data_IF_931021245782
#
_entry.id   IF_931021245782
#
_cell.length_a   1.000
_cell.length_b   1.000
_cell.length_c   1.000
_cell.angle_alpha   90.00
_cell.angle_beta   90.00
_cell.angle_gamma   90.00
#
_symmetry.space_group_name_H-M   'P 1'
#
loop_
_entity.id
_entity.type
_entity.pdbx_description
1 polymer ?
#
# COMPACT_ATOMS: atom_id res chain seq x y z
N UNK A 1 9.71 -21.42 -4.97
CA UNK A 1 9.93 -20.14 -4.12
C UNK A 1 8.19 -19.50 -4.94
N UNK A 2 7.13 -19.05 -4.25
CA UNK A 2 6.14 -18.91 -4.49
C UNK A 2 6.33 -17.60 -5.13
N UNK A 3 5.16 -16.84 -6.16
CA UNK A 3 5.25 -15.55 -6.87
C UNK A 3 5.22 -14.58 -5.94
N UNK A 4 4.52 -14.73 -5.07
CA UNK A 4 4.90 -13.40 -4.46
C UNK A 4 5.97 -13.42 -3.39
N UNK A 5 7.18 -13.95 -2.87
CA UNK A 5 8.08 -14.19 -2.45
C UNK A 5 9.42 -13.94 -3.67
N UNK A 6 8.79 -14.38 -4.84
CA UNK A 6 9.87 -13.93 -6.09
C UNK A 6 9.75 -12.27 -6.58
N UNK A 7 8.14 -11.81 -6.27
CA UNK A 7 7.96 -10.15 -6.05
C UNK A 7 8.75 -9.67 -5.35
N UNK A 8 8.92 -10.30 -3.87
CA UNK A 8 9.45 -9.18 -3.05
C UNK A 8 10.71 -8.45 -3.35
N UNK A 9 11.70 -9.88 -3.59
CA UNK A 9 13.07 -9.53 -3.99
C UNK A 9 13.17 -8.83 -5.61
N UNK A 10 12.53 -9.08 -6.67
CA UNK A 10 12.84 -7.96 -7.85
C UNK A 10 11.86 -6.38 -7.05
N UNK A 11 11.32 -6.48 -6.61
CA UNK A 11 10.67 -4.96 -5.96
C UNK A 11 11.66 -4.12 -5.24
N UNK A 12 13.08 -5.09 -4.83
CA UNK A 12 14.12 -4.20 -3.76
C UNK A 12 13.57 -2.33 -4.80
N UNK A 13 14.59 -2.62 -6.04
CA UNK A 13 15.04 -1.41 -6.18
C UNK A 13 13.82 -0.50 -6.30
N UNK A 14 12.93 -0.87 -6.57
CA UNK A 14 11.64 0.14 -6.61
C UNK A 14 11.41 1.09 -5.17
N UNK A 15 11.56 -0.01 -4.56
CA UNK A 15 11.44 0.23 -2.75
C UNK A 15 12.34 1.39 -2.10
N UNK A 16 13.26 1.29 -3.07
CA UNK A 16 14.47 1.73 -2.64
C UNK A 16 14.03 3.34 -3.14
N UNK A 17 13.97 3.57 -3.95
CA UNK A 17 13.70 4.48 -4.42
C UNK A 17 12.25 5.19 -4.24
N UNK A 18 11.40 4.59 -3.76
CA UNK A 18 10.08 5.36 -3.30
C UNK A 18 10.52 5.48 -1.66
N UNK A 19 11.38 4.92 -0.76
CA UNK A 19 11.91 5.18 -0.14
C UNK A 19 12.90 6.63 -0.13
N UNK A 20 13.29 6.91 -1.15
CA UNK A 20 14.03 8.10 -1.38
C UNK A 20 13.39 9.18 -1.57
N UNK A 21 12.05 8.99 -2.40
CA UNK A 21 11.19 10.15 -3.23
C UNK A 21 10.25 10.59 -1.45
N UNK A 22 9.87 9.54 -0.35
CA UNK A 22 9.14 9.72 1.18
C UNK A 22 10.08 10.91 1.59
N UNK A 23 11.52 9.96 1.41
CA UNK A 23 12.43 11.16 2.81
C UNK A 23 12.25 12.81 2.51
N UNK A 24 12.24 13.09 1.09
CA UNK A 24 12.04 14.37 0.74
C UNK A 24 10.61 15.32 1.05
N UNK A 25 9.26 14.26 0.59
CA UNK A 25 7.97 14.84 0.58
C UNK A 25 7.39 14.83 2.14
N UNK A 26 8.08 14.04 3.22
CA UNK A 26 7.73 13.67 4.70
C UNK A 26 7.73 15.08 4.85
N UNK A 27 8.91 16.36 4.57
CA UNK A 27 9.56 17.40 5.21
C UNK A 27 8.58 18.76 4.87
N UNK A 28 7.44 17.87 4.06
CA UNK A 28 6.84 19.08 3.08
C UNK A 28 4.84 18.81 3.15
N UNK A 29 4.96 17.97 3.58
CA UNK A 29 3.86 17.26 3.61
C UNK A 29 3.04 17.91 5.09
N UNK A 30 1.41 17.90 5.28
CA UNK A 30 0.96 18.08 6.33
C UNK A 30 0.06 17.29 6.70
N UNK A 31 0.24 16.23 7.00
CA UNK A 31 -0.78 15.20 7.65
C UNK A 31 -2.14 15.84 8.34
N UNK A 32 -3.07 15.19 7.75
CA UNK A 32 -4.40 15.78 8.29
C UNK A 32 -4.57 14.57 9.78
N UNK A 33 -4.73 15.35 11.09
CA UNK A 33 -5.42 14.17 11.90
C UNK A 33 -6.92 13.00 11.84
N UNK A 34 -6.16 11.75 11.86
CA UNK A 34 -7.41 10.95 12.03
C UNK A 34 -7.48 10.81 9.95
N UNK A 35 -6.35 10.71 9.00
CA UNK A 35 -6.33 10.16 7.90
C UNK A 35 -6.40 8.98 8.02
N UNK A 36 -6.94 8.83 6.44
CA UNK A 36 -6.84 7.22 6.09
C UNK A 36 -6.27 7.75 4.74
N UNK A 37 -5.37 6.64 4.24
CA UNK A 37 -3.94 6.49 3.80
C UNK A 37 -4.17 5.33 2.68
N UNK A 38 -4.24 5.86 1.33
CA UNK A 38 -4.54 4.89 0.17
C UNK A 38 -3.34 4.40 -0.59
N UNK A 39 -2.57 3.39 -0.18
CA UNK A 39 -1.80 3.31 -0.88
C UNK A 39 -1.85 1.63 -2.60
N UNK A 40 -2.32 2.59 -3.78
CA UNK A 40 -2.77 1.18 -5.12
C UNK A 40 -1.42 0.93 -5.41
N UNK A 41 -1.74 -0.23 -5.84
CA UNK A 41 -0.74 -1.23 -6.70
C UNK A 41 0.59 -1.56 -5.81
N UNK A 42 -0.03 -1.77 -4.12
CA UNK A 42 0.64 -1.92 -2.48
C UNK A 42 1.52 -3.06 -3.03
N UNK A 43 1.16 -4.57 -4.11
CA UNK A 43 1.89 -5.41 -3.87
C UNK A 43 1.78 -5.96 -2.85
N UNK A 44 3.31 -6.65 -2.17
CA UNK A 44 3.54 -7.31 -0.92
C UNK A 44 3.18 -6.58 0.08
N UNK A 45 3.26 -5.06 0.17
CA UNK A 45 2.83 -4.36 1.36
C UNK A 45 3.91 -4.21 2.09
N UNK A 46 5.07 -3.89 1.43
CA UNK A 46 6.56 -3.93 1.89
C UNK A 46 6.52 -1.93 2.14
N UNK A 47 5.91 -1.62 0.80
CA UNK A 47 6.11 -0.10 0.67
C UNK A 47 5.20 0.36 1.69
N UNK A 48 4.11 0.19 2.40
CA UNK A 48 2.89 0.60 3.48
C UNK A 48 3.40 0.60 4.85
N UNK A 49 4.33 -0.68 4.70
CA UNK A 49 4.54 -1.14 6.11
C UNK A 49 5.89 -0.17 6.31
N UNK A 50 7.18 -0.62 5.54
CA UNK A 50 8.60 -0.21 6.08
C UNK A 50 8.81 1.48 5.51
N UNK A 51 7.85 2.04 4.53
CA UNK A 51 8.26 3.40 4.20
C UNK A 51 6.90 4.38 4.73
N UNK A 52 5.64 4.08 4.66
CA UNK A 52 4.62 5.03 5.04
C UNK A 52 4.42 5.11 6.54
N UNK A 53 3.81 3.74 6.74
CA UNK A 53 3.43 3.64 8.34
C UNK A 53 4.59 4.43 9.15
N UNK A 54 5.52 4.49 9.29
CA UNK A 54 7.02 5.11 10.00
C UNK A 54 6.47 6.58 9.71
N UNK A 55 6.18 7.25 9.05
CA UNK A 55 5.91 8.69 8.59
C UNK A 55 4.44 9.19 8.86
N UNK A 56 3.90 8.22 9.10
CA UNK A 56 2.49 8.84 9.21
C UNK A 56 2.36 8.76 10.72
N UNK A 57 1.06 9.86 10.90
CA UNK A 57 0.90 10.41 12.21
C UNK A 57 0.37 9.36 13.12
N UNK A 58 0.54 9.27 14.52
CA UNK A 58 0.05 8.24 15.37
C UNK A 58 -1.81 8.38 15.00
N UNK A 59 -2.47 9.43 15.58
CA UNK A 59 -3.58 9.59 15.08
C UNK A 59 -4.12 9.23 13.39
N UNK A 60 -3.54 8.45 12.51
CA UNK A 60 -3.97 7.71 11.34
C UNK A 60 -4.92 6.90 11.84
N UNK A 61 -6.12 6.90 11.04
CA UNK A 61 -7.16 5.82 11.38
C UNK A 61 -6.86 4.57 10.94
N UNK A 62 -6.58 4.58 9.41
CA UNK A 62 -6.57 3.41 8.59
C UNK A 62 -5.09 3.23 7.49
N UNK A 63 -4.65 2.54 7.02
CA UNK A 63 -3.80 2.06 5.74
C UNK A 63 -4.40 1.02 5.22
N UNK A 64 -5.03 1.24 4.23
CA UNK A 64 -5.44 0.44 2.73
C UNK A 64 -4.11 0.57 1.93
N UNK A 65 -3.69 -0.80 1.75
CA UNK A 65 -2.93 -1.10 0.45
C UNK A 65 -4.07 -1.99 -0.12
N UNK A 66 -4.26 -1.65 -1.68
CA UNK A 66 -4.83 -2.38 -2.84
C UNK A 66 -4.28 -2.80 -3.78
N UNK A 67 -4.51 -3.78 -4.24
CA UNK A 67 -3.92 -4.38 -5.32
C UNK A 67 -4.53 -5.64 -6.08
N UNK A 68 -4.78 -5.23 -7.63
CA UNK A 68 -5.38 -6.72 -8.74
C UNK A 68 -4.91 -7.70 -8.22
N UNK A 69 -3.73 -8.05 -7.61
CA UNK A 69 -3.38 -9.59 -7.56
C UNK A 69 -3.68 -10.34 -6.59
N UNK A 70 -4.50 -10.91 -6.22
CA UNK A 70 -5.15 -11.69 -4.72
C UNK A 70 -3.72 -12.35 -4.21
N UNK A 71 -2.55 -12.67 -4.98
CA UNK A 71 -2.12 -13.76 -4.37
C UNK A 71 -1.11 -12.84 -3.81
N UNK A 72 -0.42 -11.85 -4.36
CA UNK A 72 0.36 -10.76 -3.40
C UNK A 72 -0.30 -10.28 -1.97
N UNK A 73 -1.62 -10.39 -2.38
CA UNK A 73 -2.45 -9.74 -1.41
C UNK A 73 -2.57 -10.55 0.11
N UNK A 74 -2.54 -11.91 -0.14
CA UNK A 74 -2.38 -12.71 0.77
C UNK A 74 -1.27 -12.85 1.62
N UNK A 75 0.06 -13.02 0.83
CA UNK A 75 1.11 -12.52 1.32
C UNK A 75 1.31 -11.18 2.06
N UNK A 76 0.94 -10.59 1.70
CA UNK A 76 1.15 -9.05 2.62
C UNK A 76 0.13 -9.18 3.83
N UNK A 77 -1.10 -9.35 3.57
CA UNK A 77 -2.07 -9.89 4.92
C UNK A 77 -1.56 -10.95 6.11
N UNK A 78 -0.84 -11.80 5.07
CA UNK A 78 -0.83 -13.10 6.36
C UNK A 78 0.55 -12.16 7.18
N UNK A 79 1.37 -11.22 6.59
CA UNK A 79 2.54 -10.64 7.17
C UNK A 79 2.60 -8.89 7.86
N UNK A 80 1.45 -8.93 7.51
CA UNK A 80 1.47 -6.93 8.04
C UNK A 80 0.04 -6.68 8.18
N UNK A 81 -1.03 -7.56 7.83
CA UNK A 81 -2.45 -7.24 8.27
C UNK A 81 -2.88 -7.31 9.64
N UNK A 82 -2.02 -6.97 10.35
CA UNK A 82 -2.27 -6.51 11.74
C UNK A 82 -2.84 -5.08 11.98
N UNK A 83 -1.76 -4.28 11.13
CA UNK A 83 -1.90 -2.21 11.36
C UNK A 83 -1.89 -2.26 9.64
N UNK A 84 -1.97 -3.05 9.01
CA UNK A 84 -2.23 -2.37 7.36
C UNK A 84 -3.85 -3.45 6.37
N UNK A 85 -4.47 -2.78 6.08
CA UNK A 85 -5.82 -3.22 5.81
C UNK A 85 -5.68 -3.62 4.27
N UNK A 86 -5.41 -4.82 3.76
CA UNK A 86 -5.03 -5.20 2.39
C UNK A 86 -7.04 -5.61 1.49
N UNK A 87 -6.73 -4.84 0.84
CA UNK A 87 -8.03 -5.49 -0.20
C UNK A 87 -7.96 -5.32 -1.84
N UNK A 88 -8.45 -6.18 -2.44
CA UNK A 88 -8.48 -6.50 -3.73
C UNK A 88 -9.03 -5.50 -4.47
N UNK A 89 -8.44 -4.61 -5.72
CA UNK A 89 -8.86 -3.64 -6.52
C UNK A 89 -8.21 -3.63 -7.93
N UNK A 90 -9.07 -4.05 -8.92
CA UNK A 90 -8.22 -3.35 -9.95
C UNK A 90 -8.35 -2.02 -10.53
N UNK A 91 -7.54 -1.20 -10.18
CA UNK A 91 -7.82 0.47 -10.52
C UNK A 91 -8.48 0.79 -11.51
N UNK A 92 -8.36 -0.04 -12.65
CA UNK A 92 -8.53 0.17 -14.35
C UNK A 92 -10.03 -0.33 -14.63
N UNK A 93 -10.61 -1.17 -14.10
CA UNK A 93 -12.15 -2.18 -14.02
C UNK A 93 -12.76 -2.27 -12.40
N UNK A 94 -12.19 -0.89 -11.78
CA UNK A 94 -13.32 -0.53 -10.45
C UNK A 94 -14.49 -0.04 -11.12
N UNK A 95 -15.79 -0.99 -10.81
CA UNK A 95 -16.96 -0.93 -10.35
C UNK A 95 -16.92 0.12 -9.55
N UNK A 96 -16.76 2.02 -9.31
CA UNK A 96 -17.12 2.71 -8.34
C UNK A 96 -19.00 2.50 -7.85
N UNK A 97 -18.76 2.28 -6.30
CA UNK A 97 -19.83 1.88 -5.63
C UNK A 97 -21.02 2.35 -6.21
N UNK A 98 -22.02 2.63 -6.82
CA UNK A 98 -23.43 3.31 -7.28
C UNK A 98 -22.73 4.11 -8.65
N UNK A 99 -22.00 4.23 -9.53
CA UNK A 99 -22.21 3.91 -11.03
C UNK A 99 -22.01 3.01 -11.85
N UNK A 100 -23.60 2.76 -12.41
CA UNK A 100 -23.66 1.53 -13.37
C UNK A 100 -22.75 2.65 -15.04
N UNK A 101 -21.62 1.98 -15.33
CA UNK A 101 -21.45 2.82 -16.78
C UNK A 101 -22.05 1.88 -17.50
N UNK A 102 -22.86 2.13 -18.39
CA UNK A 102 -23.21 1.79 -19.21
C UNK A 102 -22.74 1.85 -20.64
#
# INVERSE_FOLDING_TARGET
MNKAETFVTVSLPAQRDVRYAIEKIKQTVTWRDHCNVLDISCGTGNVPHDVLLPILPESTTAIIGVDMSTCVLQYANEKYGKKIIFKQMDIVNCQIPGTNYE
#
